data_IF_620008651649
#
_entry.id   IF_620008651649
#
_cell.length_a   1.000
_cell.length_b   1.000
_cell.length_c   1.000
_cell.angle_alpha   90.00
_cell.angle_beta   90.00
_cell.angle_gamma   90.00
#
_symmetry.space_group_name_H-M   'P 1'
#
loop_
_entity.id
_entity.type
_entity.pdbx_description
1 polymer ?
#
# COMPACT_ATOMS: atom_id res chain seq x y z
N UNK A 1 3.22 8.68 24.77
CA UNK A 1 1.97 7.71 23.99
C UNK A 1 1.13 9.34 23.30
N UNK A 2 0.74 9.20 22.12
CA UNK A 2 0.56 10.42 21.16
C UNK A 2 -0.98 10.22 20.52
N UNK A 3 -1.45 10.49 20.18
CA UNK A 3 -2.72 10.20 19.44
C UNK A 3 -2.21 10.11 17.75
N UNK A 4 -1.91 9.12 17.03
CA UNK A 4 -1.92 8.73 15.67
C UNK A 4 -2.83 9.14 14.60
N UNK A 5 -2.81 9.37 13.37
CA UNK A 5 -3.35 9.61 12.27
C UNK A 5 -2.76 8.95 10.75
N UNK A 6 -3.11 8.00 10.12
CA UNK A 6 -2.81 7.92 9.11
C UNK A 6 -3.00 9.17 7.80
N UNK A 7 -2.01 9.98 7.30
CA UNK A 7 -2.33 10.98 6.35
C UNK A 7 -1.39 11.00 5.38
N UNK A 8 -1.43 10.57 3.97
CA UNK A 8 -0.66 10.24 3.38
C UNK A 8 -1.24 11.25 1.84
N UNK A 9 -0.05 12.35 2.18
CA UNK A 9 -0.22 13.54 0.69
C UNK A 9 -0.60 12.99 -0.31
N UNK A 10 -1.31 14.10 -1.73
CA UNK A 10 -2.08 13.79 -2.32
C UNK A 10 -1.00 13.06 -3.26
N UNK A 11 0.01 14.08 -3.27
CA UNK A 11 1.56 14.09 -4.31
C UNK A 11 1.69 12.74 -3.41
N UNK A 12 1.85 11.66 -2.69
CA UNK A 12 2.28 10.72 -2.68
C UNK A 12 1.64 9.69 -3.52
N UNK A 13 0.25 9.87 -3.66
CA UNK A 13 -0.32 8.74 -4.26
C UNK A 13 -0.23 9.20 -5.55
N UNK A 14 -0.08 10.35 -6.17
CA UNK A 14 -0.19 10.99 -7.47
C UNK A 14 1.23 10.54 -8.21
N UNK A 15 2.45 10.45 -7.36
CA UNK A 15 3.74 9.78 -7.74
C UNK A 15 3.73 8.10 -7.76
N UNK A 16 2.77 7.17 -6.63
CA UNK A 16 2.84 5.92 -7.12
C UNK A 16 1.81 5.70 -7.92
N UNK A 17 0.93 6.47 -8.50
CA UNK A 17 -0.02 6.45 -9.90
C UNK A 17 0.94 6.62 -10.98
N UNK A 18 1.87 7.83 -11.06
CA UNK A 18 2.49 8.19 -12.19
C UNK A 18 3.95 6.41 -12.22
N UNK A 19 4.56 6.31 -11.51
CA UNK A 19 4.97 5.18 -11.24
C UNK A 19 4.57 3.41 -11.96
N UNK A 20 3.52 3.57 -11.51
CA UNK A 20 2.86 2.40 -12.04
C UNK A 20 2.48 2.28 -13.77
N UNK A 21 2.12 3.50 -13.91
CA UNK A 21 1.49 3.73 -15.63
C UNK A 21 2.10 3.94 -15.95
N UNK A 22 4.13 3.97 -15.73
CA UNK A 22 5.06 4.41 -15.99
C UNK A 22 6.10 2.90 -16.23
N UNK A 23 5.31 2.06 -15.84
CA UNK A 23 6.38 0.76 -15.89
C UNK A 23 6.76 0.34 -17.11
N UNK A 24 7.80 -0.06 -16.82
CA UNK A 24 8.90 -0.74 -18.13
C UNK A 24 8.69 -2.40 -17.55
N UNK A 25 8.28 -2.98 -18.42
CA UNK A 25 7.64 -4.30 -17.92
C UNK A 25 8.67 -5.01 -18.47
N UNK A 26 9.03 -6.74 -18.10
CA UNK A 26 9.90 -7.43 -18.74
C UNK A 26 9.24 -8.37 -19.54
N UNK A 27 9.72 -9.33 -20.57
CA UNK A 27 9.70 -10.44 -20.99
C UNK A 27 8.59 -11.17 -20.16
N UNK A 28 7.35 -12.01 -20.74
CA UNK A 28 6.88 -12.76 -20.00
C UNK A 28 7.87 -14.14 -19.69
N UNK A 29 7.33 -15.00 -18.77
CA UNK A 29 7.96 -16.14 -18.27
C UNK A 29 7.73 -17.08 -19.48
N UNK A 30 8.53 -18.47 -19.26
CA UNK A 30 8.19 -19.00 -20.29
C UNK A 30 7.46 -20.62 -19.67
N UNK A 31 6.55 -20.58 -18.74
CA UNK A 31 6.03 -21.44 -18.29
C UNK A 31 4.82 -21.23 -17.87
N UNK A 32 3.61 -21.45 -18.06
CA UNK A 32 1.67 -21.76 -17.70
C UNK A 32 1.76 -22.02 -16.42
N UNK A 33 2.47 -21.75 -15.46
CA UNK A 33 2.87 -21.79 -14.14
C UNK A 33 2.99 -20.60 -13.04
N UNK A 34 3.72 -21.10 -11.94
CA UNK A 34 3.88 -20.12 -10.86
C UNK A 34 5.05 -20.72 -10.51
N UNK A 35 5.53 -21.68 -11.06
CA UNK A 35 7.24 -21.89 -10.44
C UNK A 35 8.32 -21.28 -10.66
N UNK A 36 8.01 -19.59 -12.03
CA UNK A 36 9.06 -18.98 -12.15
C UNK A 36 8.71 -17.68 -10.96
N UNK A 37 7.84 -17.56 -10.15
CA UNK A 37 7.32 -16.36 -9.57
C UNK A 37 6.29 -16.16 -10.17
N UNK A 38 5.92 -14.76 -9.98
CA UNK A 38 4.72 -14.17 -10.23
C UNK A 38 4.31 -13.96 -11.92
N UNK A 39 3.44 -14.27 -12.30
CA UNK A 39 3.17 -14.45 -14.12
C UNK A 39 2.62 -13.06 -14.69
N UNK A 40 3.40 -12.50 -15.62
CA UNK A 40 3.68 -11.06 -15.81
C UNK A 40 1.75 -10.62 -16.19
N UNK A 41 1.48 -11.22 -16.89
CA UNK A 41 -0.22 -10.95 -17.31
C UNK A 41 -1.19 -10.42 -16.35
N UNK A 42 -0.98 -11.54 -15.06
CA UNK A 42 -1.40 -11.17 -13.24
C UNK A 42 -1.14 -9.91 -12.84
N UNK A 43 0.74 -9.42 -13.03
CA UNK A 43 0.79 -8.26 -12.90
C UNK A 43 0.57 -7.33 -12.52
N UNK A 44 0.71 -7.26 -14.46
CA UNK A 44 -0.11 -6.16 -15.06
C UNK A 44 -1.46 -5.80 -14.44
N UNK A 45 -2.26 -6.89 -14.51
CA UNK A 45 -3.89 -6.57 -14.15
C UNK A 45 -3.64 -5.89 -12.39
N UNK A 46 -2.85 -6.67 -11.73
CA UNK A 46 -2.72 -5.67 -10.41
C UNK A 46 -2.25 -4.80 -10.70
N UNK A 47 -1.51 -4.00 -11.16
CA UNK A 47 -0.96 -2.84 -11.38
C UNK A 47 -1.82 -1.77 -12.03
N UNK A 48 -2.39 -2.39 -13.15
CA UNK A 48 -3.92 -1.84 -13.45
C UNK A 48 -5.30 -1.15 -12.56
N UNK A 49 -5.18 -2.27 -11.72
CA UNK A 49 -6.62 -2.06 -10.71
C UNK A 49 -6.33 -1.35 -9.50
N UNK A 50 -4.53 -1.50 -9.31
CA UNK A 50 -3.79 -0.70 -8.05
C UNK A 50 -4.09 1.22 -8.13
N UNK A 51 -3.79 1.28 -9.89
CA UNK A 51 -3.13 2.61 -10.55
C UNK A 51 -4.91 3.15 -10.77
N UNK A 52 -5.79 3.03 -10.98
CA UNK A 52 -7.01 3.13 -11.83
C UNK A 52 -8.32 3.09 -10.59
N UNK A 53 -8.13 1.94 -9.65
CA UNK A 53 -9.65 1.48 -9.14
C UNK A 53 -8.99 1.08 -7.72
N UNK A 54 -8.31 0.91 -7.20
CA UNK A 54 -7.89 0.95 -5.91
C UNK A 54 -8.41 2.54 -4.84
N UNK A 55 -8.84 2.45 -4.05
CA UNK A 55 -9.08 3.99 -3.15
C UNK A 55 -8.51 3.61 -2.27
N UNK A 56 -7.34 4.54 -2.33
CA UNK A 56 -6.37 4.98 -0.97
C UNK A 56 -7.05 5.67 -0.04
N UNK A 57 -8.29 6.53 -0.16
CA UNK A 57 -8.82 7.59 0.75
C UNK A 57 -9.63 6.53 1.48
N UNK A 58 -10.64 5.94 0.61
CA UNK A 58 -11.65 4.83 1.64
C UNK A 58 -10.79 3.70 2.35
N UNK A 59 -9.08 3.39 2.00
CA UNK A 59 -8.58 2.25 2.64
C UNK A 59 -8.08 3.11 4.53
N UNK A 60 -7.89 4.59 4.00
CA UNK A 60 -6.77 5.34 5.09
C UNK A 60 -8.17 5.79 5.96
N UNK A 61 -9.26 5.72 5.33
CA UNK A 61 -10.20 6.42 6.12
C UNK A 61 -10.68 4.32 6.93
N UNK A 62 -10.83 3.85 6.90
CA UNK A 62 -11.47 2.76 6.98
C UNK A 62 -10.23 2.08 8.29
N UNK A 63 -8.69 2.44 7.95
CA UNK A 63 -7.44 2.25 9.44
C UNK A 63 -7.86 3.13 9.72
N UNK A 64 -8.37 4.81 9.51
CA UNK A 64 -8.37 5.30 10.97
C UNK A 64 -9.80 5.21 11.76
N UNK A 65 -10.57 4.62 11.59
CA UNK A 65 -11.32 3.92 12.30
C UNK A 65 -10.99 3.31 13.82
N UNK A 66 -9.81 2.96 13.99
CA UNK A 66 -9.15 2.73 14.93
C UNK A 66 -8.29 3.33 16.06
N UNK A 67 -8.40 3.54 17.22
CA UNK A 67 -7.35 4.26 17.95
C UNK A 67 -5.88 3.98 18.06
N UNK A 68 -5.42 4.77 17.18
CA UNK A 68 -4.12 4.70 16.84
C UNK A 68 -3.04 5.70 17.67
N UNK A 69 -1.99 5.48 18.13
CA UNK A 69 -0.94 5.90 18.78
C UNK A 69 0.22 5.62 18.40
N UNK A 70 1.39 6.26 18.73
CA UNK A 70 2.72 6.49 18.43
C UNK A 70 3.36 6.70 20.32
N UNK A 71 4.70 6.40 20.36
CA UNK A 71 5.17 6.19 21.54
C UNK A 71 7.08 6.00 21.27
N UNK A 72 8.05 6.54 21.94
CA UNK A 72 9.23 6.54 22.13
C UNK A 72 9.24 5.09 23.27
N UNK A 73 9.88 4.35 22.84
CA UNK A 73 10.14 2.85 23.26
C UNK A 73 12.30 2.93 22.81
N UNK A 74 12.72 3.15 23.93
CA UNK A 74 14.74 2.50 23.77
C UNK A 74 14.95 3.91 22.47
N UNK A 75 14.36 4.95 22.65
CA UNK A 75 14.53 5.73 20.92
C UNK A 75 14.11 5.13 20.04
N UNK A 76 13.25 4.45 19.86
CA UNK A 76 12.35 4.27 18.71
C UNK A 76 10.95 4.51 18.52
N UNK A 77 10.70 5.44 17.73
CA UNK A 77 8.74 5.52 18.16
C UNK A 77 8.47 4.25 16.96
N UNK A 78 7.78 4.16 17.99
CA UNK A 78 6.78 2.80 18.17
C UNK A 78 4.77 3.56 17.93
N UNK A 79 4.62 2.43 16.73
CA UNK A 79 3.25 2.96 15.96
C UNK A 79 2.55 1.23 16.77
N UNK A 80 1.10 1.65 17.42
CA UNK A 80 0.19 0.73 17.50
C UNK A 80 -1.04 1.07 17.93
N UNK A 81 -1.86 0.01 17.61
CA UNK A 81 -3.79 0.66 18.06
C UNK A 81 -4.03 -0.43 19.51
N UNK A 82 -4.91 0.62 20.06
CA UNK A 82 -5.69 0.53 21.26
C UNK A 82 -6.56 0.42 21.22
N UNK A 83 -7.68 -0.63 21.14
CA UNK A 83 -9.13 -0.42 21.53
C UNK A 83 -9.22 -1.63 22.66
N UNK A 84 -10.28 -0.85 23.34
CA UNK A 84 -11.18 -1.12 24.60
C UNK A 84 -12.49 -2.18 23.93
N UNK A 85 -12.25 -3.22 24.84
CA UNK A 85 -13.73 -4.16 24.34
C UNK A 85 -14.88 -2.81 25.27
#
# INVERSE_FOLDING_TARGET
MEPFRIAIADEVLADLRERLLRTRWPEAETVDDWSQGIPLAYTRELAAYWADEYDWRAREAALNRFDQFTTDIDGLPIHFIHQRS
#
